data_IF_309456275407
#
_entry.id   IF_309456275407
#
_cell.length_a   1.000
_cell.length_b   1.000
_cell.length_c   1.000
_cell.angle_alpha   90.00
_cell.angle_beta   90.00
_cell.angle_gamma   90.00
#
_symmetry.space_group_name_H-M   'P 1'
#
loop_
_entity.id
_entity.type
_entity.pdbx_description
1 polymer ?
#
# COMPACT_ATOMS: atom_id res chain seq x y z
N UNK A 1 22.00 2.80 31.22
CA UNK A 1 21.20 2.42 32.13
C UNK A 1 20.90 3.35 33.15
N UNK A 2 21.79 3.63 34.29
CA UNK A 2 21.56 5.03 35.01
C UNK A 2 20.62 5.94 34.84
N UNK A 3 21.19 7.21 33.55
CA UNK A 3 20.38 8.02 32.87
C UNK A 3 19.17 7.41 32.42
N UNK A 4 19.05 6.43 32.17
CA UNK A 4 17.58 6.33 31.90
C UNK A 4 16.49 6.38 33.02
N UNK A 5 16.96 5.61 33.62
CA UNK A 5 16.61 5.20 35.49
C UNK A 5 16.01 7.27 35.55
N UNK A 6 17.21 7.81 36.04
CA UNK A 6 17.11 9.37 36.32
C UNK A 6 15.93 9.66 35.52
N UNK A 7 15.96 9.83 34.08
CA UNK A 7 15.22 10.88 32.84
C UNK A 7 13.61 10.14 33.27
N UNK A 8 13.47 8.62 33.55
CA UNK A 8 11.95 8.04 33.74
C UNK A 8 11.37 8.90 35.07
N UNK A 9 11.95 8.93 36.17
CA UNK A 9 11.72 9.31 37.65
C UNK A 9 11.57 10.54 37.62
N UNK A 10 12.23 11.79 36.70
CA UNK A 10 12.13 13.11 36.32
C UNK A 10 11.22 13.28 35.85
N UNK A 11 10.46 12.31 34.87
CA UNK A 11 9.43 12.30 33.95
C UNK A 11 7.58 12.10 34.80
N UNK A 12 7.96 11.11 35.62
CA UNK A 12 7.19 10.91 36.90
C UNK A 12 7.03 12.04 37.78
N UNK A 13 7.88 12.67 38.04
CA UNK A 13 7.59 14.00 39.28
C UNK A 13 7.29 15.18 38.74
N UNK A 14 7.58 15.29 37.43
CA UNK A 14 6.56 16.53 36.87
C UNK A 14 5.05 16.79 36.63
N UNK A 15 4.33 15.31 36.93
CA UNK A 15 2.82 15.32 36.85
C UNK A 15 1.74 15.78 37.84
N UNK A 16 2.75 16.14 39.17
CA UNK A 16 2.38 16.25 39.95
C UNK A 16 2.39 17.94 40.41
N UNK A 17 2.78 18.75 39.74
CA UNK A 17 3.02 20.23 39.44
C UNK A 17 1.83 20.94 39.97
N UNK A 18 1.33 20.95 40.83
CA UNK A 18 0.40 21.48 41.25
C UNK A 18 0.06 22.06 42.86
N UNK A 19 0.63 23.65 43.26
CA UNK A 19 0.72 24.49 44.12
C UNK A 19 2.31 23.86 45.12
N UNK A 20 3.51 24.63 44.78
CA UNK A 20 4.41 24.56 45.75
C UNK A 20 5.21 25.82 45.14
N UNK A 21 5.78 27.01 45.65
CA UNK A 21 6.49 27.59 45.45
C UNK A 21 8.01 27.16 44.87
N UNK A 22 8.53 28.31 43.74
CA UNK A 22 9.73 27.37 42.78
C UNK A 22 11.01 27.20 43.73
N UNK A 23 11.06 28.02 44.59
CA UNK A 23 12.55 28.32 45.09
C UNK A 23 12.79 27.06 46.36
N UNK A 24 11.75 26.69 46.97
CA UNK A 24 12.06 25.53 47.73
C UNK A 24 12.61 24.17 46.98
N UNK A 25 11.58 24.18 46.17
CA UNK A 25 11.40 23.12 45.33
C UNK A 25 12.74 22.58 44.68
N UNK A 26 13.95 23.11 44.37
CA UNK A 26 14.91 23.26 44.14
C UNK A 26 15.69 23.01 44.41
N UNK A 27 15.91 23.26 45.92
CA UNK A 27 16.30 22.93 46.91
C UNK A 27 16.71 21.38 47.67
N UNK A 28 15.27 20.85 47.71
CA UNK A 28 14.91 19.81 47.37
C UNK A 28 15.27 19.11 46.50
N UNK A 29 15.02 18.71 46.21
CA UNK A 29 15.48 18.30 44.49
C UNK A 29 17.25 17.65 44.46
N UNK A 30 17.75 18.82 44.49
CA UNK A 30 19.20 18.63 44.60
C UNK A 30 19.53 18.13 46.06
N UNK A 31 19.00 17.87 47.03
CA UNK A 31 19.57 16.92 48.18
C UNK A 31 18.79 15.42 47.84
N UNK A 32 17.09 15.54 47.33
CA UNK A 32 17.51 14.11 46.85
C UNK A 32 18.07 13.85 45.74
N UNK A 33 18.12 14.46 44.71
CA UNK A 33 19.56 14.08 43.89
C UNK A 33 21.15 13.33 44.00
N UNK A 34 21.38 13.86 45.60
CA UNK A 34 22.80 13.98 45.89
C UNK A 34 22.56 12.55 46.82
N UNK A 35 21.79 12.48 47.66
CA UNK A 35 21.67 10.99 48.33
C UNK A 35 20.58 10.08 47.61
N UNK A 36 20.52 10.01 46.02
CA UNK A 36 20.33 9.23 45.32
C UNK A 36 21.58 8.65 44.70
N UNK A 37 22.61 9.65 44.45
CA UNK A 37 24.10 9.98 43.99
C UNK A 37 25.21 8.82 44.88
N UNK A 38 24.72 9.29 46.21
CA UNK A 38 25.49 8.95 47.25
C UNK A 38 24.98 7.26 47.40
N UNK A 39 23.76 6.93 47.55
CA UNK A 39 23.09 5.38 47.54
C UNK A 39 23.57 4.51 46.96
N UNK A 40 23.59 5.16 45.25
CA UNK A 40 23.76 4.52 44.04
C UNK A 40 25.17 4.10 43.77
N UNK A 41 25.98 5.05 44.45
CA UNK A 41 27.80 4.84 44.54
C UNK A 41 28.14 4.08 45.64
N UNK A 42 27.54 4.40 46.91
CA UNK A 42 27.57 3.18 47.79
C UNK A 42 27.33 1.52 47.25
N UNK A 43 26.18 1.54 47.22
CA UNK A 43 25.54 0.33 46.64
C UNK A 43 26.81 -0.05 45.38
N UNK A 44 27.07 0.78 44.49
CA UNK A 44 27.59 -0.32 43.75
C UNK A 44 29.17 -0.37 44.10
N UNK A 45 30.13 0.49 44.97
CA UNK A 45 31.40 0.22 45.68
C UNK A 45 31.37 -0.85 46.89
N UNK A 46 30.43 -1.32 47.24
CA UNK A 46 29.90 -2.92 48.47
C UNK A 46 29.46 -3.92 47.60
N UNK A 47 28.97 -3.76 45.73
CA UNK A 47 28.34 -5.18 45.05
C UNK A 47 29.55 -5.04 44.48
N UNK A 48 30.69 -4.23 43.98
CA UNK A 48 31.55 -4.05 42.94
C UNK A 48 32.69 -4.03 43.26
N UNK A 49 33.99 -4.49 44.05
CA UNK A 49 34.97 -4.69 44.75
C UNK A 49 36.05 -4.75 43.44
N UNK A 50 35.84 -4.60 42.46
CA UNK A 50 36.59 -4.78 41.21
C UNK A 50 37.52 -3.48 40.94
N UNK A 51 38.93 -3.91 40.98
CA UNK A 51 39.70 -2.49 41.21
C UNK A 51 39.78 -2.86 39.46
N UNK A 52 39.31 -1.66 39.13
CA UNK A 52 39.76 -1.08 37.66
C UNK A 52 40.97 -1.13 36.96
N UNK A 53 41.59 -0.94 37.78
CA UNK A 53 43.16 -1.09 37.27
C UNK A 53 43.97 -1.83 36.79
N UNK A 54 43.16 -2.92 37.42
CA UNK A 54 43.69 -4.42 37.11
C UNK A 54 42.84 -4.99 36.08
N UNK A 55 41.49 -4.75 35.85
CA UNK A 55 40.67 -5.09 34.68
C UNK A 55 41.46 -4.65 33.07
N UNK A 56 42.52 -3.95 33.33
CA UNK A 56 43.54 -3.93 32.02
C UNK A 56 44.59 -4.91 31.80
N UNK A 57 44.45 -5.92 32.56
CA UNK A 57 45.48 -7.27 32.67
C UNK A 57 44.61 -8.20 32.05
N UNK A 58 44.34 -8.61 30.87
CA UNK A 58 43.51 -9.41 30.16
C UNK A 58 43.81 -10.95 30.77
N UNK A 59 44.65 -11.01 31.10
CA UNK A 59 45.50 -12.26 31.80
C UNK A 59 45.06 -13.00 33.19
N UNK A 60 44.59 -11.69 34.07
CA UNK A 60 44.00 -11.61 35.28
C UNK A 60 42.77 -11.95 35.31
N UNK A 61 41.72 -11.12 34.49
CA UNK A 61 40.16 -11.49 34.16
C UNK A 61 40.42 -12.62 33.76
N UNK A 62 40.79 -13.54 32.62
CA UNK A 62 40.54 -14.74 32.37
C UNK A 62 41.20 -15.94 33.23
N UNK A 63 41.90 -15.49 34.10
CA UNK A 63 41.86 -16.51 35.10
C UNK A 63 41.22 -16.91 36.10
N UNK A 64 40.99 -15.40 36.80
CA UNK A 64 39.65 -15.08 37.67
C UNK A 64 38.49 -16.07 37.28
N UNK A 65 38.08 -15.56 35.83
CA UNK A 65 36.95 -16.67 35.06
C UNK A 65 37.02 -18.25 34.86
N UNK A 66 38.25 -18.48 34.87
CA UNK A 66 38.55 -20.04 34.94
C UNK A 66 38.11 -20.57 35.85
N UNK A 67 38.66 -19.97 37.19
CA UNK A 67 38.56 -20.19 38.70
C UNK A 67 37.18 -20.39 39.11
N UNK A 68 35.95 -19.16 38.32
CA UNK A 68 34.85 -19.31 39.14
C UNK A 68 33.34 -20.33 39.44
N UNK A 69 32.69 -20.12 40.01
CA UNK A 69 31.89 -21.64 40.27
C UNK A 69 31.26 -21.59 38.84
N UNK A 70 30.17 -22.82 38.90
CA UNK A 70 29.67 -23.34 37.52
C UNK A 70 28.64 -22.16 37.33
N UNK A 71 27.98 -21.96 37.93
CA UNK A 71 26.99 -20.72 38.40
C UNK A 71 27.29 -19.42 37.64
N UNK A 72 28.59 -19.11 38.30
CA UNK A 72 29.00 -17.54 37.40
C UNK A 72 29.15 -18.15 35.92
N UNK A 73 30.20 -18.93 35.56
CA UNK A 73 30.44 -19.47 34.61
C UNK A 73 29.14 -19.47 33.06
N UNK A 74 27.88 -20.00 33.73
CA UNK A 74 26.59 -19.99 33.36
C UNK A 74 25.91 -18.67 32.82
N UNK A 75 25.64 -17.96 34.00
CA UNK A 75 25.45 -16.73 33.73
C UNK A 75 26.64 -15.76 32.60
N UNK A 76 27.71 -16.17 33.08
CA UNK A 76 28.41 -15.21 31.76
C UNK A 76 27.53 -15.42 30.83
N UNK A 77 27.93 -16.59 30.18
CA UNK A 77 27.35 -16.80 29.17
C UNK A 77 26.30 -16.56 28.50
N UNK A 78 25.24 -16.38 28.87
CA UNK A 78 24.00 -16.05 29.21
C UNK A 78 23.80 -14.60 28.88
N UNK A 79 24.38 -13.96 29.55
CA UNK A 79 24.93 -12.63 28.93
C UNK A 79 25.23 -12.16 27.86
N UNK A 80 26.63 -12.83 27.67
CA UNK A 80 27.06 -13.22 26.35
C UNK A 80 26.11 -13.07 25.21
N UNK A 81 25.56 -14.21 25.15
CA UNK A 81 23.97 -14.71 24.38
C UNK A 81 23.44 -13.72 24.36
N UNK A 82 23.15 -12.73 25.08
CA UNK A 82 22.08 -11.48 25.36
C UNK A 82 22.66 -10.56 24.66
N UNK A 83 24.06 -10.19 25.03
CA UNK A 83 24.52 -9.36 24.31
C UNK A 83 24.62 -9.26 22.38
N UNK A 84 24.99 -10.71 22.41
CA UNK A 84 25.14 -10.63 20.87
C UNK A 84 23.50 -10.68 20.35
N UNK A 85 22.78 -11.21 20.81
CA UNK A 85 21.23 -11.05 20.71
C UNK A 85 20.83 -9.00 20.20
N UNK A 86 21.26 -8.55 21.22
CA UNK A 86 21.06 -7.67 21.37
C UNK A 86 21.79 -7.13 20.08
N UNK A 87 23.36 -7.18 20.09
CA UNK A 87 23.76 -6.16 19.22
C UNK A 87 23.11 -6.91 18.04
N UNK A 88 23.16 -7.83 17.34
CA UNK A 88 22.31 -8.37 16.05
C UNK A 88 21.01 -7.46 15.77
N UNK A 89 20.53 -7.41 16.78
CA UNK A 89 19.15 -6.60 16.55
C UNK A 89 18.87 -5.01 16.37
N UNK A 90 20.36 -4.80 16.96
CA UNK A 90 20.75 -2.88 16.88
C UNK A 90 20.81 -2.90 15.40
N UNK A 91 21.93 -3.85 15.21
CA UNK A 91 22.56 -3.68 13.67
C UNK A 91 21.27 -3.81 12.80
N UNK A 92 20.40 -4.84 12.58
CA UNK A 92 19.18 -5.08 11.47
C UNK A 92 18.41 -3.90 11.58
N UNK A 93 17.87 -3.34 13.03
CA UNK A 93 17.52 -2.05 13.15
C UNK A 93 18.24 -1.23 12.82
N UNK A 94 19.21 -0.77 12.29
CA UNK A 94 20.33 0.30 11.82
C UNK A 94 20.34 -0.03 10.69
N UNK A 95 20.14 -1.19 9.91
CA UNK A 95 20.39 -1.76 8.63
C UNK A 95 18.53 -1.37 7.67
N UNK A 96 17.68 -1.88 8.47
CA UNK A 96 16.54 -1.16 7.91
C UNK A 96 15.84 0.33 8.49
N UNK A 97 16.61 1.09 9.07
CA UNK A 97 16.73 2.38 9.08
C UNK A 97 17.57 3.46 7.98
N UNK A 98 18.67 2.53 7.89
CA UNK A 98 19.26 3.44 6.82
C UNK A 98 19.53 2.62 5.39
N UNK A 99 18.61 1.66 5.04
CA UNK A 99 18.57 1.10 3.44
C UNK A 99 17.30 1.26 3.23
N UNK A 100 16.92 1.58 1.57
CA UNK A 100 15.64 1.54 1.28
C UNK A 100 15.16 0.79 0.26
N UNK A 101 14.29 0.16 -0.16
CA UNK A 101 14.24 -0.88 -0.83
C UNK A 101 13.83 0.02 -2.26
N UNK A 102 15.03 -0.62 -3.17
CA UNK A 102 15.17 -0.12 -4.46
C UNK A 102 14.64 -1.75 -5.42
N UNK A 103 13.57 -0.77 -6.65
CA UNK A 103 13.54 -1.98 -7.57
C UNK A 103 14.68 -2.49 -8.08
N UNK A 104 14.78 -3.72 -8.07
CA UNK A 104 16.03 -4.06 -8.96
C UNK A 104 15.18 -3.90 -10.92
N UNK A 105 16.13 -3.85 -11.65
CA UNK A 105 15.88 -3.21 -13.01
C UNK A 105 15.77 -5.31 -13.24
N UNK A 106 15.00 -5.16 -14.32
CA UNK A 106 14.28 -6.62 -15.06
C UNK A 106 14.51 -8.06 -14.14
N UNK A 107 14.20 -8.64 -14.78
CA UNK A 107 13.54 -10.14 -13.86
C UNK A 107 12.35 -10.76 -14.86
N UNK A 108 12.04 -12.01 -14.54
CA UNK A 108 10.84 -13.26 -15.06
C UNK A 108 10.29 -13.29 -13.76
N UNK A 109 9.12 -12.94 -14.05
CA UNK A 109 8.18 -13.57 -13.16
C UNK A 109 7.64 -14.73 -13.41
N UNK A 110 7.60 -16.07 -13.32
CA UNK A 110 6.86 -17.38 -13.82
C UNK A 110 5.81 -17.88 -12.88
N UNK A 111 4.48 -17.74 -13.00
CA UNK A 111 3.56 -18.08 -12.15
C UNK A 111 2.71 -19.33 -13.27
N UNK A 112 2.18 -20.26 -12.18
CA UNK A 112 1.99 -21.61 -12.66
C UNK A 112 0.15 -21.03 -12.58
N UNK A 113 -0.33 -21.01 -13.29
CA UNK A 113 -1.99 -21.01 -13.47
C UNK A 113 -2.68 -22.39 -13.30
N UNK A 114 -3.63 -22.39 -12.52
CA UNK A 114 -3.99 -24.31 -12.72
C UNK A 114 -5.13 -24.15 -14.10
N UNK A 115 -5.10 -25.18 -14.30
CA UNK A 115 -5.95 -25.57 -15.45
C UNK A 115 -6.70 -25.30 -16.41
N UNK A 116 -6.80 -24.47 -16.58
CA UNK A 116 -7.52 -23.25 -17.12
C UNK A 116 -7.45 -23.31 -18.87
N UNK A 117 -8.81 -23.87 -19.60
CA UNK A 117 -7.86 -23.37 -21.03
C UNK A 117 -7.85 -21.98 -21.12
N UNK A 118 -7.33 -21.38 -21.94
CA UNK A 118 -7.33 -19.94 -22.73
C UNK A 118 -7.37 -19.87 -23.91
N UNK A 119 -9.22 -19.67 -23.43
CA UNK A 119 -9.97 -19.29 -24.90
C UNK A 119 -9.94 -18.27 -25.42
N UNK A 120 -9.93 -16.67 -24.25
CA UNK A 120 -10.13 -15.80 -24.98
C UNK A 120 -9.81 -14.63 -24.02
N UNK A 121 -8.42 -13.80 -24.97
CA UNK A 121 -8.05 -12.34 -24.05
C UNK A 121 -8.39 -11.53 -24.26
N UNK A 122 -9.78 -11.30 -23.73
CA UNK A 122 -10.69 -9.52 -24.20
C UNK A 122 -11.40 -9.25 -23.13
N UNK A 123 -11.30 -8.00 -22.88
CA UNK A 123 -11.51 -7.50 -21.63
C UNK A 123 -13.26 -7.06 -21.66
N UNK A 124 -13.42 -6.87 -22.76
CA UNK A 124 -15.12 -6.55 -23.12
C UNK A 124 -16.31 -7.98 -22.38
N UNK A 125 -15.28 -9.30 -22.81
CA UNK A 125 -16.10 -10.50 -22.88
C UNK A 125 -16.15 -11.16 -21.33
N UNK A 126 -16.70 -11.85 -20.81
CA UNK A 126 -16.86 -12.57 -20.08
C UNK A 126 -15.47 -13.19 -20.16
N UNK A 127 -14.38 -13.35 -19.07
CA UNK A 127 -13.39 -14.31 -18.97
C UNK A 127 -13.76 -15.45 -18.26
N UNK A 128 -13.82 -16.86 -19.02
CA UNK A 128 -14.22 -18.12 -18.30
C UNK A 128 -13.25 -18.52 -16.96
N UNK A 129 -12.22 -17.99 -16.69
CA UNK A 129 -11.10 -18.51 -15.95
C UNK A 129 -10.36 -16.71 -15.05
N UNK A 130 -9.75 -17.26 -13.98
CA UNK A 130 -9.25 -16.58 -13.17
C UNK A 130 -7.42 -15.85 -14.13
N UNK A 131 -7.64 -17.00 -14.68
CA UNK A 131 -6.29 -16.68 -15.50
C UNK A 131 -5.96 -15.99 -17.36
N UNK A 132 -7.54 -16.20 -17.74
CA UNK A 132 -7.68 -15.36 -18.29
C UNK A 132 -7.93 -13.44 -17.93
N UNK A 133 -8.64 -13.68 -16.88
CA UNK A 133 -8.79 -12.40 -16.35
C UNK A 133 -7.22 -11.42 -15.91
N UNK A 134 -6.81 -12.39 -15.27
CA UNK A 134 -5.40 -11.63 -14.95
C UNK A 134 -4.25 -11.33 -16.23
N UNK A 135 -4.57 -12.56 -17.04
CA UNK A 135 -3.71 -11.69 -17.96
C UNK A 135 -4.40 -10.96 -19.07
N UNK A 136 -5.61 -10.84 -19.15
CA UNK A 136 -5.99 -9.59 -19.79
C UNK A 136 -5.70 -8.00 -19.08
N UNK A 137 -5.74 -8.33 -17.64
CA UNK A 137 -5.44 -7.27 -16.43
C UNK A 137 -4.23 -7.13 -17.33
N UNK A 138 -3.11 -7.73 -17.79
CA UNK A 138 -1.47 -7.41 -18.14
C UNK A 138 -1.88 -6.67 -19.41
N UNK A 139 -2.64 -7.11 -20.06
CA UNK A 139 -2.81 -6.71 -21.65
C UNK A 139 -3.31 -5.10 -21.58
N UNK A 140 -4.46 -5.22 -20.85
CA UNK A 140 -5.46 -3.96 -21.13
C UNK A 140 -5.39 -3.41 -20.32
N UNK A 141 -4.98 -2.10 -20.41
CA UNK A 141 -5.31 -1.25 -18.75
C UNK A 141 -6.87 -0.69 -18.54
N UNK A 142 -7.49 -1.18 -17.35
CA UNK A 142 -8.78 0.00 -17.34
C UNK A 142 -8.22 1.10 -17.30
N UNK A 143 -9.84 1.89 -17.37
CA UNK A 143 -10.16 3.10 -17.50
C UNK A 143 -8.77 4.16 -15.96
N UNK A 144 -9.55 3.59 -14.75
CA UNK A 144 -8.60 3.64 -13.41
C UNK A 144 -8.75 2.54 -12.57
N UNK A 145 -8.23 1.98 -10.93
CA UNK A 145 -8.41 1.38 -10.25
C UNK A 145 -9.13 1.91 -9.23
N UNK A 146 -9.82 0.82 -8.32
CA UNK A 146 -10.13 0.81 -7.34
C UNK A 146 -9.74 0.16 -6.46
N UNK A 147 -8.94 0.79 -5.31
CA UNK A 147 -8.09 0.24 -3.81
C UNK A 147 -9.30 0.32 -3.04
N UNK A 148 -9.81 -0.58 -2.27
CA UNK A 148 -11.23 -0.98 -1.55
C UNK A 148 -10.05 -0.87 -0.46
N UNK A 149 -10.06 -0.50 0.44
CA UNK A 149 -9.32 -0.52 2.48
C UNK A 149 -10.25 -1.62 2.98
N UNK A 150 -9.23 -2.24 3.63
CA UNK A 150 -9.57 -3.45 4.37
C UNK A 150 -10.68 -2.92 5.60
N UNK A 151 -11.80 -2.65 5.07
CA UNK A 151 -12.76 -2.88 6.52
C UNK A 151 -12.93 -2.98 7.57
N UNK A 152 -12.17 -4.19 8.08
CA UNK A 152 -11.88 -4.67 9.14
C UNK A 152 -10.68 -3.79 9.69
N UNK A 153 -9.85 -2.97 9.44
CA UNK A 153 -8.85 -2.17 9.47
C UNK A 153 -8.78 -0.25 9.72
N UNK A 154 -9.80 -0.19 8.29
CA UNK A 154 -9.88 0.85 8.06
C UNK A 154 -11.51 1.41 7.61
N UNK A 155 -12.13 2.26 7.86
CA UNK A 155 -13.61 2.51 7.25
C UNK A 155 -13.16 3.61 6.52
N UNK A 156 -12.35 3.82 5.46
CA UNK A 156 -11.81 4.69 4.81
C UNK A 156 -13.19 4.67 3.14
N UNK A 157 -12.90 6.04 2.81
CA UNK A 157 -13.67 5.41 1.21
C UNK A 157 -12.60 4.90 0.28
N UNK A 158 -13.23 3.96 -0.81
CA UNK A 158 -12.77 3.33 -1.67
C UNK A 158 -11.58 4.75 -2.44
N UNK A 159 -10.07 4.23 -2.93
CA UNK A 159 -9.44 5.32 -3.44
C UNK A 159 -9.64 4.80 -4.81
N UNK A 160 -9.68 5.67 -5.77
CA UNK A 160 -9.92 5.62 -7.42
C UNK A 160 -8.30 5.99 -7.93
N UNK A 161 -8.02 5.03 -8.26
CA UNK A 161 -6.55 5.85 -8.77
C UNK A 161 -6.67 5.59 -10.64
N UNK A 162 -5.99 7.08 -10.67
CA UNK A 162 -6.63 7.05 -12.46
C UNK A 162 -5.29 6.62 -13.37
N UNK A 163 -5.92 5.66 -14.23
CA UNK A 163 -4.63 4.95 -15.02
C UNK A 163 -4.48 5.39 -16.42
N UNK A 164 -5.76 5.38 -17.46
CA UNK A 164 -6.10 6.31 -18.65
C UNK A 164 -6.37 7.38 -18.17
N UNK A 165 -7.31 7.79 -17.23
CA UNK A 165 -7.58 9.08 -16.95
C UNK A 165 -6.73 9.95 -16.59
N UNK A 166 -6.51 11.50 -16.87
CA UNK A 166 -5.81 11.85 -16.15
C UNK A 166 -6.37 13.01 -14.35
N UNK A 167 -7.48 12.24 -14.52
CA UNK A 167 -7.89 12.73 -12.99
C UNK A 167 -8.78 11.85 -12.73
N UNK A 168 -9.31 11.63 -11.44
CA UNK A 168 -10.44 10.94 -11.17
C UNK A 168 -11.85 11.27 -11.40
N UNK A 169 -12.86 10.31 -11.85
CA UNK A 169 -14.05 10.69 -12.86
C UNK A 169 -14.99 11.76 -11.68
N UNK A 170 -15.37 12.30 -12.27
CA UNK A 170 -16.13 14.03 -11.55
C UNK A 170 -17.99 13.79 -12.04
N UNK A 171 -18.55 13.69 -11.27
CA UNK A 171 -20.19 13.91 -11.22
C UNK A 171 -20.03 15.48 -11.73
N UNK A 172 -21.01 15.45 -12.22
CA UNK A 172 -21.49 16.51 -12.68
C UNK A 172 -22.49 16.63 -12.10
N UNK A 173 -22.98 17.23 -11.14
CA UNK A 173 -23.83 17.68 -10.20
C UNK A 173 -24.97 18.45 -10.76
N UNK A 174 -26.63 18.39 -10.05
CA UNK A 174 -27.47 18.89 -10.83
C UNK A 174 -27.86 19.60 -9.76
N UNK A 175 -28.75 21.01 -9.88
CA UNK A 175 -29.31 21.44 -8.36
C UNK A 175 -30.49 20.89 -8.06
N UNK A 176 -31.31 20.09 -9.45
CA UNK A 176 -32.07 19.54 -8.68
C UNK A 176 -31.51 18.03 -7.81
N UNK A 177 -32.11 17.92 -6.64
CA UNK A 177 -31.45 16.92 -6.01
C UNK A 177 -31.84 14.82 -6.62
N UNK A 178 -33.46 15.10 -7.09
CA UNK A 178 -33.21 14.04 -8.01
C UNK A 178 -32.54 13.78 -9.31
N UNK A 179 -31.29 14.30 -9.34
CA UNK A 179 -30.88 14.37 -10.70
C UNK A 179 -28.64 14.27 -10.48
N UNK A 180 -29.11 14.21 -9.16
CA UNK A 180 -27.55 14.23 -8.58
C UNK A 180 -27.32 12.45 -8.84
N UNK A 181 -25.91 12.00 -8.92
CA UNK A 181 -25.15 11.37 -9.50
C UNK A 181 -25.95 10.72 -10.75
N UNK A 182 -26.71 11.49 -12.13
CA UNK A 182 -26.81 11.24 -12.85
C UNK A 182 -25.55 10.62 -14.03
N UNK A 183 -24.69 12.43 -14.38
CA UNK A 183 -23.72 12.27 -15.04
C UNK A 183 -22.20 12.29 -14.38
N UNK A 184 -21.19 11.37 -15.24
CA UNK A 184 -20.22 11.23 -14.69
C UNK A 184 -19.32 11.24 -16.03
N UNK A 185 -18.46 12.60 -15.74
CA UNK A 185 -17.65 13.03 -16.54
C UNK A 185 -15.96 12.29 -16.27
N UNK A 186 -15.15 12.01 -17.41
CA UNK A 186 -13.88 11.17 -17.47
C UNK A 186 -13.30 12.35 -18.42
N UNK A 187 -11.97 12.10 -18.30
CA UNK A 187 -11.12 12.61 -19.34
C UNK A 187 -9.46 12.10 -19.34
N UNK A 188 -9.44 11.46 -20.29
CA UNK A 188 -8.25 10.87 -20.35
C UNK A 188 -6.52 11.45 -20.74
N UNK A 189 -6.12 10.85 -20.33
CA UNK A 189 -4.31 11.37 -20.63
C UNK A 189 -4.00 11.85 -21.78
N UNK A 190 -3.19 12.61 -22.08
CA UNK A 190 -2.75 13.05 -23.56
C UNK A 190 -1.53 12.16 -24.03
N UNK A 191 -1.80 11.91 -25.14
CA UNK A 191 -0.60 10.52 -26.05
C UNK A 191 -0.84 9.62 -25.56
N UNK A 192 -1.62 9.21 -25.28
CA UNK A 192 -1.82 7.45 -25.35
C UNK A 192 -2.03 6.58 -26.16
N UNK A 193 -1.47 5.56 -26.03
CA UNK A 193 -0.71 4.94 -26.99
C UNK A 193 -1.07 2.87 -26.90
N UNK A 194 -1.97 2.31 -27.97
CA UNK A 194 -1.63 1.16 -28.39
C UNK A 194 0.20 0.71 -28.31
N UNK A 195 0.08 -0.45 -27.60
CA UNK A 195 1.57 -0.96 -27.99
C UNK A 195 2.54 -1.27 -29.34
N UNK A 196 1.08 -0.65 -30.78
CA UNK A 196 1.90 -0.56 -32.18
C UNK A 196 1.73 0.70 -32.38
N UNK A 197 2.12 1.58 -31.44
CA UNK A 197 2.52 2.78 -31.06
C UNK A 197 1.22 3.82 -31.88
N UNK A 198 -0.29 3.02 -32.32
CA UNK A 198 -1.11 4.09 -32.70
C UNK A 198 -1.72 4.94 -31.17
N UNK A 199 -2.34 5.75 -31.47
CA UNK A 199 -3.31 6.76 -30.43
C UNK A 199 -4.39 6.01 -29.88
N UNK A 200 -4.34 5.94 -28.78
CA UNK A 200 -5.67 5.43 -28.30
C UNK A 200 -7.20 6.76 -28.18
N UNK A 201 -7.94 6.62 -28.78
CA UNK A 201 -9.17 7.58 -29.32
C UNK A 201 -10.24 7.62 -28.72
N UNK A 202 -10.78 8.71 -28.87
CA UNK A 202 -12.67 8.86 -28.09
C UNK A 202 -13.21 7.41 -29.00
N UNK A 203 -12.95 7.16 -30.51
CA UNK A 203 -13.67 6.42 -31.05
C UNK A 203 -13.73 5.07 -30.14
N UNK A 204 -12.37 4.59 -29.81
CA UNK A 204 -11.87 3.16 -29.08
C UNK A 204 -12.49 3.31 -27.52
N UNK A 205 -12.69 4.41 -27.25
CA UNK A 205 -13.35 4.45 -25.96
C UNK A 205 -15.26 3.82 -26.21
N UNK A 206 -15.28 4.83 -26.68
CA UNK A 206 -16.79 4.67 -27.11
C UNK A 206 -17.08 3.52 -28.28
N UNK A 207 -16.42 2.86 -28.80
CA UNK A 207 -16.34 1.11 -29.58
C UNK A 207 -16.46 0.53 -28.00
N UNK A 208 -15.55 0.32 -27.39
CA UNK A 208 -15.23 -0.25 -26.10
C UNK A 208 -16.54 -0.53 -25.67
N UNK A 209 -17.42 0.90 -25.18
CA UNK A 209 -18.19 0.89 -24.44
C UNK A 209 -19.59 0.59 -25.03
N UNK A 210 -19.72 0.09 -26.08
CA UNK A 210 -20.80 -0.28 -27.15
C UNK A 210 -20.55 -1.88 -27.13
N UNK A 211 -19.57 -2.22 -27.02
CA UNK A 211 -19.08 -3.95 -26.66
C UNK A 211 -19.33 -4.57 -25.41
N UNK A 212 -19.31 -3.83 -24.58
CA UNK A 212 -19.71 -4.28 -23.11
C UNK A 212 -20.60 -4.39 -22.93
N UNK A 213 -21.52 -3.90 -23.73
CA UNK A 213 -23.29 -3.76 -23.71
C UNK A 213 -23.87 -5.34 -24.59
N UNK A 214 -23.06 -5.57 -25.42
CA UNK A 214 -23.23 -6.14 -26.67
C UNK A 214 -23.98 -7.49 -26.08
N UNK A 215 -24.60 -8.59 -26.85
CA UNK A 215 -25.53 -10.03 -26.38
C UNK A 215 -24.33 -10.86 -25.71
N UNK A 216 -22.68 -10.97 -26.15
CA UNK A 216 -22.03 -11.58 -25.68
C UNK A 216 -20.79 -10.73 -24.83
N UNK A 217 -20.94 -9.63 -24.55
CA UNK A 217 -20.73 -8.88 -23.10
C UNK A 217 -20.42 -9.46 -22.28
N UNK A 218 -19.85 -8.90 -20.88
CA UNK A 218 -19.74 -9.29 -19.79
C UNK A 218 -20.71 -9.12 -19.03
N UNK A 219 -21.46 -9.83 -18.60
CA UNK A 219 -22.82 -9.35 -17.50
C UNK A 219 -22.77 -8.51 -16.79
N UNK A 220 -22.16 -8.22 -16.02
CA UNK A 220 -21.66 -7.55 -15.16
C UNK A 220 -21.46 -5.88 -15.55
N UNK A 221 -21.06 -5.70 -17.09
CA UNK A 221 -21.39 -4.46 -17.30
C UNK A 221 -22.31 -4.67 -18.44
N UNK A 222 -22.67 -5.13 -18.83
CA UNK A 222 -24.47 -5.36 -19.57
C UNK A 222 -25.26 -4.55 -18.49
N UNK A 223 -25.53 -5.39 -17.17
CA UNK A 223 -26.68 -4.66 -16.17
C UNK A 223 -25.93 -3.23 -15.81
N UNK A 224 -24.85 -3.30 -15.33
CA UNK A 224 -24.38 -1.75 -15.91
C UNK A 224 -24.70 -0.81 -16.57
N UNK A 225 -24.64 -0.62 -17.69
CA UNK A 225 -24.80 -0.21 -18.43
C UNK A 225 -26.31 -0.41 -19.53
N UNK A 226 -27.01 -0.59 -19.09
CA UNK A 226 -28.30 -1.08 -19.61
C UNK A 226 -28.94 0.24 -20.01
N UNK A 227 -28.76 1.36 -19.06
CA UNK A 227 -30.10 2.27 -19.62
C UNK A 227 -28.97 3.64 -19.17
N UNK A 228 -27.16 3.21 -19.57
CA UNK A 228 -26.35 4.40 -19.52
C UNK A 228 -25.97 5.07 -21.22
N UNK A 229 -26.05 6.13 -21.16
CA UNK A 229 -25.40 6.34 -22.02
C UNK A 229 -24.15 7.47 -22.44
N UNK A 230 -23.25 7.34 -23.42
CA UNK A 230 -22.10 7.46 -23.73
C UNK A 230 -21.99 8.81 -24.65
N UNK A 231 -21.89 10.01 -24.49
CA UNK A 231 -21.19 10.98 -25.11
C UNK A 231 -20.05 11.72 -25.18
N UNK A 232 -19.66 11.73 -26.33
CA UNK A 232 -18.03 12.74 -26.62
C UNK A 232 -18.72 14.24 -26.62
N UNK A 233 -17.58 14.61 -25.33
CA UNK A 233 -17.47 15.98 -25.19
C UNK A 233 -16.21 16.87 -25.52
N UNK A 234 -15.34 16.07 -26.03
CA UNK A 234 -13.80 16.70 -26.73
C UNK A 234 -13.02 15.25 -26.88
N UNK A 235 -11.90 15.91 -27.89
CA UNK A 235 -11.22 14.97 -28.23
C UNK A 235 -10.84 14.06 -27.10
N UNK A 236 -10.90 14.30 -25.78
CA UNK A 236 -9.99 13.60 -25.00
C UNK A 236 -11.33 13.51 -23.40
N UNK A 237 -12.33 14.13 -23.73
CA UNK A 237 -13.26 13.73 -22.30
C UNK A 237 -14.74 13.03 -23.43
N UNK A 238 -15.03 12.46 -21.87
CA UNK A 238 -16.43 11.99 -22.33
C UNK A 238 -17.39 11.90 -21.21
N UNK A 239 -18.68 12.03 -21.31
CA UNK A 239 -19.60 11.55 -20.07
C UNK A 239 -20.39 10.67 -20.32
N UNK A 240 -20.82 9.67 -19.29
CA UNK A 240 -21.49 8.83 -19.01
C UNK A 240 -22.74 9.26 -18.65
N UNK A 241 -23.61 8.66 -19.08
CA UNK A 241 -25.48 9.38 -18.32
C UNK A 241 -26.16 9.08 -18.04
N UNK A 242 -26.45 8.24 -16.77
CA UNK A 242 -27.72 7.11 -16.75
C UNK A 242 -28.82 7.63 -16.28
N UNK A 243 -29.77 7.12 -17.26
CA UNK A 243 -31.79 7.47 -16.68
C UNK A 243 -32.28 8.20 -15.59
N UNK A 244 -31.47 6.93 -14.38
CA UNK A 244 -32.00 7.24 -12.66
C UNK A 244 -30.57 7.86 -12.42
N UNK A 245 -30.70 8.29 -11.14
CA UNK A 245 -29.41 8.63 -9.94
C UNK A 245 -28.77 7.37 -9.95
N UNK A 246 -28.06 6.86 -10.14
CA UNK A 246 -26.67 6.32 -9.86
C UNK A 246 -25.76 5.58 -9.50
N UNK A 247 -25.26 6.06 -8.40
CA UNK A 247 -23.99 6.29 -7.56
C UNK A 247 -23.12 5.43 -7.66
N UNK A 248 -23.46 3.80 -7.81
CA UNK A 248 -22.96 2.78 -8.15
C UNK A 248 -22.41 2.84 -9.40
N UNK A 249 -22.44 3.89 -10.57
CA UNK A 249 -21.49 4.05 -11.52
C UNK A 249 -20.21 4.25 -11.93
N UNK A 250 -20.00 5.15 -10.91
CA UNK A 250 -18.47 5.10 -10.48
C UNK A 250 -17.86 4.19 -10.13
N UNK A 251 -18.72 2.76 -9.51
CA UNK A 251 -18.08 1.56 -9.36
C UNK A 251 -17.68 0.41 -10.36
N UNK A 252 -18.73 0.54 -11.55
CA UNK A 252 -19.07 -0.47 -12.48
C UNK A 252 -18.79 0.28 -13.92
N UNK A 253 -18.26 1.35 -13.92
CA UNK A 253 -17.96 2.12 -15.12
C UNK A 253 -16.58 2.15 -15.19
N UNK A 254 -15.69 1.01 -14.72
CA UNK A 254 -14.10 1.04 -14.56
C UNK A 254 -14.14 -0.41 -16.07
N UNK A 255 -14.41 -0.12 -17.38
CA UNK A 255 -13.88 -0.59 -18.28
C UNK A 255 -12.48 -0.65 -19.05
N UNK A 256 -11.71 -1.63 -19.50
CA UNK A 256 -10.90 -1.57 -20.17
C UNK A 256 -10.89 -1.49 -21.75
N UNK A 257 -10.41 -0.45 -22.42
CA UNK A 257 -10.54 0.00 -24.01
C UNK A 257 -10.15 -1.02 -25.07
N UNK A 258 -10.45 -1.49 -26.30
CA UNK A 258 -9.96 -2.06 -27.29
C UNK A 258 -9.71 -1.29 -28.06
N UNK A 259 -8.81 -1.41 -29.17
CA UNK A 259 -8.66 -0.69 -30.54
C UNK A 259 -9.86 -1.37 -31.21
N UNK A 260 -10.75 -0.36 -31.37
CA UNK A 260 -11.36 -0.35 -32.67
C UNK A 260 -11.11 -0.72 -34.07
N UNK A 261 -9.69 0.01 -34.34
CA UNK A 261 -8.57 -0.01 -35.48
C UNK A 261 -8.55 -1.23 -36.00
N UNK A 262 -8.37 -2.36 -34.64
CA UNK A 262 -7.36 -3.53 -34.70
C UNK A 262 -8.79 -4.39 -34.58
N UNK A 263 -9.68 -4.53 -34.23
CA UNK A 263 -10.85 -5.41 -34.76
C UNK A 263 -11.60 -4.73 -36.01
N UNK A 264 -11.53 -3.87 -35.97
CA UNK A 264 -12.96 -3.07 -37.86
C UNK A 264 -11.46 -3.73 -38.84
N UNK A 265 -10.37 -4.60 -38.73
CA UNK A 265 -9.39 -5.03 -39.76
C UNK A 265 -9.43 -6.94 -39.80
N UNK A 266 -9.96 -7.23 -38.58
CA UNK A 266 -10.28 -8.49 -38.42
C UNK A 266 -11.94 -9.15 -38.55
N UNK A 267 -12.41 -8.03 -39.19
CA UNK A 267 -13.69 -8.55 -39.60
C UNK A 267 -13.26 -9.30 -41.19
N UNK A 268 -13.31 -10.60 -41.31
CA UNK A 268 -12.89 -11.67 -41.86
C UNK A 268 -14.90 -12.49 -42.07
N UNK A 269 -14.86 -13.05 -43.11
CA UNK A 269 -16.19 -14.02 -42.85
C UNK A 269 -16.20 -14.79 -42.06
N UNK A 270 -14.96 -15.41 -41.10
CA UNK A 270 -15.07 -16.49 -39.98
C UNK A 270 -14.99 -15.50 -39.02
N UNK A 271 -14.82 -14.55 -38.52
CA UNK A 271 -14.55 -13.81 -37.28
C UNK A 271 -15.73 -12.67 -37.40
N UNK A 272 -16.89 -13.45 -37.29
CA UNK A 272 -17.91 -13.01 -37.18
C UNK A 272 -18.21 -12.40 -35.42
N UNK A 273 -17.49 -11.55 -35.04
CA UNK A 273 -17.00 -11.10 -33.24
C UNK A 273 -18.15 -10.03 -33.14
N UNK A 274 -19.13 -9.50 -34.04
CA UNK A 274 -20.57 -8.56 -33.62
C UNK A 274 -21.88 -9.10 -34.36
N UNK A 275 -22.78 -8.63 -33.69
CA UNK A 275 -23.98 -8.90 -34.12
C UNK A 275 -24.46 -8.45 -35.53
N UNK A 276 -23.57 -7.18 -36.01
CA UNK A 276 -23.96 -6.01 -36.96
C UNK A 276 -23.10 -6.74 -38.53
N UNK A 277 -22.44 -7.81 -38.22
CA UNK A 277 -21.84 -8.15 -39.02
C UNK A 277 -22.63 -9.21 -39.87
N UNK A 278 -23.81 -10.23 -39.15
CA UNK A 278 -24.86 -10.82 -39.66
C UNK A 278 -26.36 -9.93 -40.17
N UNK A 279 -26.12 -8.59 -40.69
CA UNK A 279 -27.15 -7.65 -41.08
C UNK A 279 -26.66 -6.90 -42.17
N UNK A 280 -25.67 -7.53 -42.57
CA UNK A 280 -24.84 -6.76 -43.91
C UNK A 280 -24.65 -8.24 -44.79
#
# INVERSE_FOLDING_TARGET
MTNLIILVLIKKHQSQDKIMPKSTKSRELKVMLKKIQYQTSHIIKRLWPIDWKNLTKFKVVSNTILHSSKIIKSLLVIFIIGIVISTTLLIYGVYLLNTKEVPADGGQVVEVLDNSELINFNPVIASNSEAEAKITNLLFHPLYTIEYPDFIQDNSQPKITPILLKKEPKWLESEDPNNRFKTLQFELKDNLKWSNDKPITMEDIAYSFERVREGRGNQQFKTAFKEVSFNITSPTSFTLTSSISNPQLLYSANFSPISKTYFDSQITDRLITDERSLNH
#
